data_IF_899126495527
#
_entry.id   IF_899126495527
#
_cell.length_a   1.000
_cell.length_b   1.000
_cell.length_c   1.000
_cell.angle_alpha   90.00
_cell.angle_beta   90.00
_cell.angle_gamma   90.00
#
_symmetry.space_group_name_H-M   'P 1'
#
loop_
_entity.id
_entity.type
_entity.pdbx_description
1 polymer ?
#
# COMPACT_ATOMS: atom_id res chain seq x y z
N UNK A 1 3.46 -60.53 8.00
CA UNK A 1 2.76 -60.14 7.26
C UNK A 1 2.31 -59.05 6.51
N UNK A 2 2.83 -58.79 5.20
CA UNK A 2 3.37 -57.23 5.03
C UNK A 2 2.66 -57.11 3.48
N UNK A 3 1.25 -56.84 3.91
CA UNK A 3 0.52 -55.94 2.46
C UNK A 3 1.39 -55.02 1.68
N UNK A 4 1.59 -55.23 0.16
CA UNK A 4 2.15 -54.03 -0.18
C UNK A 4 1.35 -53.16 -0.72
N UNK A 5 1.78 -51.85 -0.46
CA UNK A 5 0.91 -50.72 -1.33
C UNK A 5 0.93 -50.81 -2.83
N UNK A 6 -0.49 -50.53 -3.72
CA UNK A 6 -0.06 -50.44 -5.06
C UNK A 6 -0.02 -48.79 -5.26
N UNK A 7 0.81 -48.54 -5.77
CA UNK A 7 0.90 -46.98 -6.22
C UNK A 7 0.41 -46.89 -7.44
N UNK A 8 -0.86 -46.47 -7.81
CA UNK A 8 -1.74 -45.99 -8.87
C UNK A 8 -0.59 -44.63 -9.83
N UNK A 9 -0.14 -45.02 -10.80
CA UNK A 9 0.59 -43.94 -11.44
C UNK A 9 -0.79 -43.79 -12.88
N UNK A 10 -1.19 -42.71 -12.63
CA UNK A 10 -2.52 -41.93 -13.80
C UNK A 10 -1.44 -41.54 -14.62
N UNK A 11 -1.37 -41.88 -15.54
CA UNK A 11 -0.66 -41.37 -16.90
C UNK A 11 -2.05 -40.60 -17.55
N UNK A 12 -1.91 -38.68 -16.90
CA UNK A 12 -2.99 -37.96 -17.93
C UNK A 12 -2.25 -37.95 -18.99
N UNK A 13 -3.11 -37.82 -20.31
CA UNK A 13 -2.84 -37.39 -21.60
C UNK A 13 -2.46 -35.63 -21.15
N UNK A 14 -1.47 -35.46 -22.29
CA UNK A 14 -0.90 -33.81 -22.24
C UNK A 14 -2.18 -33.10 -23.05
N UNK A 15 -3.20 -33.35 -23.63
CA UNK A 15 -4.09 -32.39 -24.36
C UNK A 15 -5.24 -32.32 -23.16
N UNK A 16 -5.15 -32.58 -22.03
CA UNK A 16 -6.25 -32.64 -21.51
C UNK A 16 -5.95 -31.41 -19.90
N UNK A 17 -4.35 -31.21 -19.82
CA UNK A 17 -4.35 -29.91 -19.07
C UNK A 17 -4.18 -29.03 -19.61
N UNK A 18 -4.06 -28.77 -21.17
CA UNK A 18 -4.48 -27.50 -21.67
C UNK A 18 -5.98 -26.68 -21.47
N UNK A 19 -7.10 -27.31 -21.09
CA UNK A 19 -8.29 -26.97 -20.89
C UNK A 19 -8.49 -26.98 -18.95
N UNK A 20 -7.66 -27.78 -18.24
CA UNK A 20 -7.85 -27.35 -16.48
C UNK A 20 -7.34 -26.31 -16.57
N UNK A 21 -6.05 -26.12 -17.16
CA UNK A 21 -5.33 -24.47 -16.44
C UNK A 21 -6.00 -23.30 -17.19
N UNK A 22 -6.33 -23.18 -17.91
CA UNK A 22 -7.42 -21.67 -18.41
C UNK A 22 -8.41 -21.92 -17.56
N UNK A 23 -9.56 -22.94 -17.56
CA UNK A 23 -10.88 -22.85 -16.12
C UNK A 23 -10.22 -22.48 -14.76
N UNK A 24 -9.36 -23.33 -14.43
CA UNK A 24 -8.97 -22.93 -13.14
C UNK A 24 -8.25 -21.63 -13.23
N UNK A 25 -7.33 -21.18 -14.14
CA UNK A 25 -7.08 -19.83 -13.80
C UNK A 25 -8.11 -18.77 -14.50
N UNK A 26 -9.08 -18.84 -14.86
CA UNK A 26 -10.31 -17.98 -14.84
C UNK A 26 -10.90 -18.00 -13.47
N UNK A 27 -11.48 -19.20 -12.83
CA UNK A 27 -11.75 -19.43 -11.48
C UNK A 27 -10.82 -18.57 -10.52
N UNK A 28 -10.06 -18.58 -10.53
CA UNK A 28 -8.91 -18.23 -9.51
C UNK A 28 -8.67 -16.22 -9.74
N UNK A 29 -8.80 -16.09 -10.78
CA UNK A 29 -8.82 -14.63 -11.02
C UNK A 29 -9.98 -13.91 -10.54
N UNK A 30 -11.05 -14.48 -10.91
CA UNK A 30 -12.30 -14.17 -10.13
C UNK A 30 -12.14 -13.76 -8.68
N UNK A 31 -11.95 -15.03 -7.96
CA UNK A 31 -11.71 -15.62 -6.59
C UNK A 31 -10.79 -14.39 -5.78
N UNK A 32 -10.00 -14.04 -6.53
CA UNK A 32 -8.71 -12.93 -6.12
C UNK A 32 -9.57 -11.64 -6.25
N UNK A 33 -10.05 -11.04 -7.19
CA UNK A 33 -10.63 -10.05 -7.46
C UNK A 33 -11.83 -10.11 -6.19
N UNK A 34 -12.41 -10.76 -6.10
CA UNK A 34 -13.61 -10.88 -4.93
C UNK A 34 -13.11 -10.63 -3.21
N UNK A 35 -12.06 -11.29 -3.20
CA UNK A 35 -11.00 -11.80 -1.82
C UNK A 35 -10.75 -9.93 -1.44
N UNK A 36 -9.85 -9.53 -2.52
CA UNK A 36 -9.28 -8.37 -2.69
C UNK A 36 -10.60 -7.15 -2.37
N UNK A 37 -11.94 -7.28 -3.13
CA UNK A 37 -13.03 -6.25 -2.82
C UNK A 37 -13.47 -6.61 -1.45
N UNK A 38 -13.57 -7.91 -1.19
CA UNK A 38 -14.19 -8.29 0.34
C UNK A 38 -12.89 -7.30 1.52
N UNK A 39 -12.09 -7.64 1.34
CA UNK A 39 -10.86 -6.75 2.17
C UNK A 39 -10.78 -5.54 2.40
N UNK A 40 -10.99 -5.14 0.82
CA UNK A 40 -11.39 -3.35 0.71
C UNK A 40 -12.77 -2.88 1.46
N UNK A 41 -13.56 -3.89 1.15
CA UNK A 41 -15.04 -3.36 1.92
C UNK A 41 -15.11 -3.99 3.25
N UNK A 42 -14.49 -4.32 3.94
CA UNK A 42 -14.28 -4.92 5.38
C UNK A 42 -13.81 -3.45 6.06
N UNK A 43 -12.42 -3.09 5.55
CA UNK A 43 -11.80 -2.22 5.32
C UNK A 43 -12.36 -0.81 5.95
N UNK A 44 -13.52 -0.27 4.99
CA UNK A 44 -14.72 0.43 4.36
C UNK A 44 -15.44 0.70 5.79
N UNK A 45 -16.12 -0.48 6.00
CA UNK A 45 -16.94 -0.61 7.06
C UNK A 45 -16.31 -0.67 8.47
N UNK A 46 -15.13 -0.83 8.60
CA UNK A 46 -14.55 -0.50 9.51
C UNK A 46 -13.90 0.91 10.18
N UNK A 47 -13.61 1.50 9.37
CA UNK A 47 -13.31 2.67 9.09
C UNK A 47 -14.77 3.55 9.39
N UNK A 48 -16.03 3.82 8.85
CA UNK A 48 -16.92 4.17 9.40
C UNK A 48 -17.52 4.07 11.19
N UNK A 49 -17.44 2.83 11.51
CA UNK A 49 -17.63 2.72 12.63
C UNK A 49 -16.55 3.20 13.85
N UNK A 50 -15.02 3.34 13.05
CA UNK A 50 -13.74 3.87 13.85
C UNK A 50 -14.03 5.76 14.02
N UNK A 51 -14.98 6.22 13.42
CA UNK A 51 -15.18 8.04 13.19
C UNK A 51 -16.15 8.11 14.14
N UNK A 52 -17.04 6.68 15.07
CA UNK A 52 -18.28 7.54 15.70
C UNK A 52 -17.65 7.88 17.47
N UNK A 53 -16.61 7.34 17.44
CA UNK A 53 -15.81 7.33 19.18
C UNK A 53 -15.44 9.33 19.22
N UNK A 54 -15.79 10.36 18.43
CA UNK A 54 -15.65 11.54 18.68
C UNK A 54 -17.00 12.17 19.68
N UNK A 55 -15.90 12.36 21.07
CA UNK A 55 -17.11 12.84 22.01
C UNK A 55 -17.13 13.99 21.67
N UNK A 56 -18.61 14.60 21.48
CA UNK A 56 -18.82 15.54 21.38
C UNK A 56 -18.99 16.38 22.38
N UNK A 57 -17.59 17.20 22.83
CA UNK A 57 -17.79 18.50 24.08
C UNK A 57 -18.95 19.83 24.05
N UNK A 58 -19.80 19.51 24.42
CA UNK A 58 -21.12 20.28 24.13
C UNK A 58 -20.41 21.43 24.63
N UNK A 59 -20.06 22.38 23.33
CA UNK A 59 -20.07 24.18 23.28
C UNK A 59 -19.96 24.71 24.71
N UNK A 60 -21.49 24.60 25.06
CA UNK A 60 -22.84 25.22 25.61
C UNK A 60 -22.23 25.02 27.44
N UNK A 61 -21.44 24.07 27.62
CA UNK A 61 -20.86 24.13 29.12
C UNK A 61 -20.01 24.88 29.24
N UNK A 62 -19.24 26.35 28.55
CA UNK A 62 -18.26 27.28 28.96
C UNK A 62 -19.28 28.61 29.15
N UNK A 63 -20.64 28.77 29.59
CA UNK A 63 -20.72 30.12 30.01
C UNK A 63 -19.96 30.94 31.08
N UNK A 64 -19.28 31.49 30.39
CA UNK A 64 -18.09 32.73 30.67
C UNK A 64 -18.35 33.63 31.52
N UNK A 65 -19.85 34.35 31.41
CA UNK A 65 -20.19 35.22 31.14
C UNK A 65 -21.06 35.49 33.15
N UNK A 66 -21.26 34.44 33.96
CA UNK A 66 -21.76 34.48 35.05
C UNK A 66 -21.16 33.30 36.47
N UNK A 67 -19.45 33.61 36.06
CA UNK A 67 -18.78 33.13 37.48
C UNK A 67 -18.83 34.74 38.45
N UNK A 68 -19.56 34.55 39.15
CA UNK A 68 -19.48 35.70 40.61
C UNK A 68 -18.66 34.63 41.01
N UNK A 69 -17.87 35.72 41.76
CA UNK A 69 -16.55 34.87 42.75
C UNK A 69 -16.82 34.54 44.23
N UNK A 70 -17.53 33.50 44.30
CA UNK A 70 -17.68 32.92 45.42
C UNK A 70 -16.96 31.89 45.67
N UNK A 71 -16.53 31.54 46.53
CA UNK A 71 -15.15 30.68 46.94
C UNK A 71 -15.63 29.16 47.08
N UNK A 72 -15.63 28.48 45.72
CA UNK A 72 -15.50 27.13 45.85
C UNK A 72 -14.30 26.59 45.76
N UNK A 73 -13.76 25.53 46.93
CA UNK A 73 -12.99 24.84 47.40
C UNK A 73 -13.36 23.86 46.44
N UNK A 74 -12.66 23.42 45.42
CA UNK A 74 -12.34 22.23 44.51
C UNK A 74 -11.20 21.35 45.82
N UNK A 75 -12.34 20.47 46.26
CA UNK A 75 -11.60 19.62 47.32
C UNK A 75 -12.12 18.27 46.54
N UNK A 76 -11.10 17.61 45.68
CA UNK A 76 -11.39 16.34 45.19
C UNK A 76 -10.29 16.39 43.62
N UNK A 77 -9.43 15.41 43.87
CA UNK A 77 -8.74 14.97 42.76
C UNK A 77 -9.26 15.03 41.51
N UNK A 78 -8.74 15.97 40.50
CA UNK A 78 -8.96 16.05 39.51
C UNK A 78 -8.80 15.08 38.68
N UNK A 79 -10.27 14.23 38.31
CA UNK A 79 -10.00 13.21 37.89
C UNK A 79 -9.57 13.30 36.37
N UNK A 80 -8.49 12.44 35.85
CA UNK A 80 -7.92 12.60 35.02
C UNK A 80 -9.11 12.32 33.59
N UNK A 81 -9.54 13.19 32.58
CA UNK A 81 -10.33 12.88 31.35
C UNK A 81 -9.85 11.54 31.38
N UNK A 82 -11.44 10.43 31.37
CA UNK A 82 -11.08 8.99 31.27
C UNK A 82 -10.89 8.61 30.14
N UNK A 83 -9.26 8.11 29.72
CA UNK A 83 -9.23 7.55 29.19
C UNK A 83 -10.12 6.85 28.26
N UNK A 84 -10.95 6.84 27.02
CA UNK A 84 -11.72 5.72 26.81
C UNK A 84 -11.28 4.44 26.58
N UNK A 85 -12.44 3.54 27.62
CA UNK A 85 -12.05 2.07 27.86
C UNK A 85 -12.03 1.21 26.79
N UNK A 86 -10.96 0.58 27.12
CA UNK A 86 -10.52 -0.53 25.70
C UNK A 86 -11.81 -1.57 25.59
N UNK A 87 -12.49 -1.60 24.49
CA UNK A 87 -13.25 -2.31 23.82
C UNK A 87 -12.55 -3.48 23.72
N UNK A 88 -12.94 -4.19 24.66
CA UNK A 88 -12.15 -6.08 24.53
C UNK A 88 -12.93 -6.80 23.14
N UNK A 89 -14.53 -6.31 22.62
CA UNK A 89 -14.79 -7.16 21.60
C UNK A 89 -13.73 -6.86 20.27
N UNK A 90 -14.20 -5.31 20.55
CA UNK A 90 -13.66 -4.29 18.99
C UNK A 90 -11.91 -5.16 19.11
N UNK A 91 -11.34 -5.18 20.39
CA UNK A 91 -9.36 -5.60 19.79
C UNK A 91 -9.62 -7.35 19.44
N UNK A 92 -10.66 -7.98 19.99
CA UNK A 92 -10.48 -9.43 19.47
C UNK A 92 -10.99 -9.53 17.94
N UNK A 93 -11.86 -8.50 17.30
CA UNK A 93 -12.32 -8.58 16.21
C UNK A 93 -11.11 -7.98 15.49
N UNK A 94 -10.52 -6.82 15.79
CA UNK A 94 -9.60 -6.23 15.10
C UNK A 94 -8.18 -7.66 15.03
N UNK A 95 -8.04 -8.03 15.76
CA UNK A 95 -7.00 -9.27 16.21
C UNK A 95 -7.52 -10.11 15.32
N UNK A 96 -8.52 -10.41 14.80
CA UNK A 96 -9.25 -11.39 13.83
C UNK A 96 -9.34 -11.25 12.43
N UNK A 97 -9.46 -9.69 12.29
CA UNK A 97 -9.60 -9.33 10.84
C UNK A 97 -7.74 -8.95 10.60
N UNK A 98 -6.98 -8.58 11.06
CA UNK A 98 -5.68 -8.73 11.10
C UNK A 98 -5.06 -10.34 10.91
N UNK A 99 -5.43 -10.90 11.63
CA UNK A 99 -5.10 -12.60 11.34
C UNK A 99 -5.73 -12.73 9.96
N UNK A 100 -7.18 -13.01 9.99
CA UNK A 100 -7.53 -13.43 8.49
C UNK A 100 -6.73 -12.65 7.27
N UNK A 101 -6.80 -10.93 7.22
CA UNK A 101 -5.98 -10.19 5.86
C UNK A 101 -4.68 -10.55 5.90
N UNK A 102 -3.93 -10.85 6.53
CA UNK A 102 -2.49 -10.86 6.40
C UNK A 102 -2.44 -12.38 5.79
N UNK A 103 -2.64 -13.13 7.32
CA UNK A 103 -2.73 -14.60 6.87
C UNK A 103 -3.60 -14.71 5.36
N UNK A 104 -4.31 -14.43 5.16
CA UNK A 104 -5.05 -14.82 3.68
C UNK A 104 -4.72 -14.22 2.66
N UNK A 105 -4.20 -13.24 2.40
CA UNK A 105 -3.10 -12.09 1.50
C UNK A 105 -1.93 -12.83 1.68
N UNK A 106 -1.08 -13.58 2.22
CA UNK A 106 -0.23 -14.48 2.12
C UNK A 106 -0.48 -15.61 1.73
N UNK A 107 -1.09 -16.62 2.09
CA UNK A 107 -2.23 -17.51 1.76
C UNK A 107 -2.10 -17.48 -0.64
N UNK A 108 -3.38 -16.41 -0.38
CA UNK A 108 -3.16 -16.28 -2.24
C UNK A 108 -1.83 -15.34 -2.47
N UNK A 109 -0.76 -15.02 -1.85
CA UNK A 109 0.52 -14.95 -2.33
C UNK A 109 1.40 -16.01 -2.66
N UNK A 110 1.39 -16.88 -1.63
CA UNK A 110 1.65 -18.58 -2.32
C UNK A 110 1.34 -18.99 -3.07
N UNK A 111 -0.55 -19.07 -3.81
CA UNK A 111 -0.74 -19.34 -4.79
C UNK A 111 -0.24 -18.78 -5.81
N UNK A 112 -0.35 -17.63 -5.88
CA UNK A 112 -0.17 -16.67 -7.21
C UNK A 112 0.85 -16.79 -7.58
N UNK A 113 2.11 -16.72 -6.62
CA UNK A 113 3.17 -16.03 -6.88
C UNK A 113 4.53 -17.32 -6.63
N UNK A 114 4.39 -17.93 -5.64
CA UNK A 114 5.14 -19.18 -5.34
C UNK A 114 4.86 -20.13 -5.66
N UNK A 115 3.62 -21.16 -5.62
CA UNK A 115 3.43 -22.70 -6.25
C UNK A 115 3.67 -22.70 -7.58
N UNK A 116 4.21 -21.67 -8.71
CA UNK A 116 4.81 -21.71 -9.65
C UNK A 116 5.76 -22.32 -10.00
N UNK A 117 6.94 -21.65 -9.06
CA UNK A 117 8.05 -21.48 -8.82
C UNK A 117 9.00 -22.88 -8.13
N UNK A 118 9.82 -23.42 -7.93
CA UNK A 118 10.51 -24.70 -7.41
C UNK A 118 11.07 -23.69 -5.58
N UNK A 119 10.90 -24.34 -4.77
CA UNK A 119 11.34 -23.91 -3.49
C UNK A 119 13.11 -24.04 -3.80
N UNK A 120 13.77 -22.82 -2.80
CA UNK A 120 15.01 -23.20 -2.90
C UNK A 120 15.14 -23.27 -1.47
N UNK A 121 16.58 -23.37 -0.93
CA UNK A 121 17.43 -22.67 0.18
C UNK A 121 16.79 -21.39 0.15
N UNK A 122 17.48 -20.98 1.87
CA UNK A 122 17.18 -19.63 1.54
C UNK A 122 18.87 -18.78 1.11
N UNK A 123 18.01 -17.97 0.33
CA UNK A 123 19.53 -17.17 -0.01
C UNK A 123 19.11 -15.34 -0.12
N UNK A 124 19.90 -14.69 -0.26
CA UNK A 124 19.53 -13.51 -0.17
C UNK A 124 19.90 -12.84 -1.51
N UNK A 125 19.36 -11.85 -2.55
CA UNK A 125 19.14 -11.06 -3.31
C UNK A 125 19.53 -9.92 -3.40
N UNK A 126 20.38 -9.38 -4.32
CA UNK A 126 20.30 -7.65 -4.62
C UNK A 126 20.44 -6.95 -5.51
N UNK A 127 18.93 -7.06 -5.71
CA UNK A 127 17.79 -6.44 -6.54
C UNK A 127 17.58 -4.72 -6.29
N UNK A 128 18.77 -4.23 -5.81
CA UNK A 128 18.54 -2.38 -5.40
C UNK A 128 18.76 -1.59 -6.62
N UNK A 129 19.40 -2.53 -7.98
CA UNK A 129 19.44 -2.00 -9.10
C UNK A 129 17.95 -2.40 -10.16
N UNK A 130 17.18 -3.29 -9.73
CA UNK A 130 16.17 -3.59 -10.61
C UNK A 130 14.70 -2.40 -10.40
N UNK A 131 14.00 -2.31 -11.29
CA UNK A 131 13.29 -1.36 -12.10
C UNK A 131 13.47 -0.15 -11.60
N UNK A 132 14.35 0.11 -11.72
CA UNK A 132 15.39 1.34 -11.67
C UNK A 132 14.66 2.19 -9.77
N UNK A 133 14.62 1.29 -9.00
CA UNK A 133 13.97 1.74 -7.45
C UNK A 133 12.44 1.66 -7.64
N UNK A 134 11.55 1.52 -8.45
CA UNK A 134 10.22 2.08 -8.49
C UNK A 134 9.46 0.77 -7.32
N UNK A 135 10.24 -0.38 -7.67
CA UNK A 135 9.49 -1.60 -6.34
C UNK A 135 10.14 -1.41 -5.11
N UNK A 136 11.35 -0.80 -4.70
CA UNK A 136 11.52 -0.27 -3.34
C UNK A 136 11.17 0.98 -2.87
N UNK A 137 10.05 2.20 -4.02
CA UNK A 137 9.14 3.21 -3.42
C UNK A 137 7.82 2.85 -3.24
N UNK A 138 7.54 1.25 -4.11
CA UNK A 138 6.37 0.61 -4.13
C UNK A 138 6.11 0.22 -2.64
N UNK A 139 7.08 -0.69 -2.20
CA UNK A 139 7.41 -1.38 -0.48
C UNK A 139 6.94 -0.44 0.37
N UNK A 140 7.91 0.61 0.50
CA UNK A 140 7.69 2.01 0.86
C UNK A 140 6.61 2.83 1.05
N UNK A 141 5.61 2.72 -0.50
CA UNK A 141 4.60 3.46 0.05
C UNK A 141 3.29 2.22 0.62
N UNK A 142 3.71 1.06 0.68
CA UNK A 142 2.92 -0.13 0.69
C UNK A 142 2.85 -0.72 2.22
N UNK A 143 4.22 -0.30 3.15
CA UNK A 143 4.32 -0.31 4.28
C UNK A 143 3.90 0.90 5.32
N UNK A 144 4.03 2.37 4.45
CA UNK A 144 3.11 3.66 4.97
C UNK A 144 1.68 3.59 4.99
N UNK A 145 1.19 2.59 4.04
CA UNK A 145 -0.14 2.68 4.09
C UNK A 145 -1.22 2.16 4.84
N UNK A 146 -0.50 0.61 4.58
CA UNK A 146 -0.44 -0.83 5.58
C UNK A 146 -0.61 0.23 7.21
N UNK A 147 0.67 0.41 7.51
CA UNK A 147 0.94 1.16 8.89
C UNK A 147 -0.54 1.98 9.47
N UNK A 148 -0.59 3.53 8.21
CA UNK A 148 -2.00 4.12 8.36
C UNK A 148 -3.09 3.35 8.76
N UNK A 149 -3.71 2.63 7.51
CA UNK A 149 -5.01 1.76 8.03
C UNK A 149 -4.89 0.98 9.48
N UNK A 150 -3.69 0.03 9.95
CA UNK A 150 -3.92 -0.60 11.03
C UNK A 150 -3.93 0.42 12.21
N UNK A 151 -3.51 1.57 11.76
CA UNK A 151 -3.31 2.33 12.99
C UNK A 151 -4.61 2.58 13.17
N UNK A 152 -5.26 3.01 12.49
CA UNK A 152 -6.77 3.79 12.40
C UNK A 152 -7.58 2.38 12.60
N UNK A 153 -7.74 1.25 12.84
CA UNK A 153 -8.66 0.18 13.35
C UNK A 153 -8.36 -0.25 14.46
N UNK A 154 -7.16 0.19 15.33
CA UNK A 154 -6.69 0.17 16.57
C UNK A 154 -6.96 1.08 17.40
N UNK A 155 -6.95 2.32 16.74
CA UNK A 155 -7.51 3.33 17.24
C UNK A 155 -9.30 3.46 17.87
N UNK A 156 -10.00 2.62 16.99
CA UNK A 156 -11.30 2.34 16.73
C UNK A 156 -11.60 1.08 18.01
N UNK A 157 -10.50 0.58 18.53
CA UNK A 157 -10.88 0.02 19.25
C UNK A 157 -10.70 0.60 20.87
N UNK A 158 -10.84 1.78 20.96
CA UNK A 158 -10.44 2.55 22.28
C UNK A 158 -8.92 2.87 22.54
N UNK A 159 -8.08 1.80 21.82
CA UNK A 159 -6.65 2.10 22.42
C UNK A 159 -5.89 3.34 22.02
N UNK A 160 -4.93 4.24 23.40
CA UNK A 160 -4.42 4.92 23.09
C UNK A 160 -4.08 5.47 22.09
N UNK A 161 -3.98 6.68 21.51
CA UNK A 161 -3.42 6.67 20.47
C UNK A 161 -1.68 6.60 20.03
N UNK A 162 -1.07 6.54 20.70
CA UNK A 162 0.42 6.32 20.93
C UNK A 162 0.59 4.99 20.52
N UNK A 163 -0.09 3.80 21.37
CA UNK A 163 0.10 2.90 21.45
C UNK A 163 -0.53 1.94 20.00
N UNK A 164 -1.86 2.68 19.29
CA UNK A 164 -2.43 2.04 18.67
C UNK A 164 -1.48 2.85 17.27
N UNK A 165 -0.71 3.87 17.05
CA UNK A 165 0.22 4.04 16.01
C UNK A 165 1.82 2.97 16.17
N UNK A 166 1.94 3.05 17.41
CA UNK A 166 3.15 1.85 17.66
C UNK A 166 2.99 0.94 16.31
N UNK A 167 1.52 0.31 17.40
CA UNK A 167 1.02 -1.62 17.15
C UNK A 167 0.43 -1.38 15.43
N UNK A 168 -0.18 -0.39 14.77
CA UNK A 168 -0.49 -0.47 13.52
C UNK A 168 0.84 0.00 12.33
N UNK A 169 1.44 1.25 12.94
CA UNK A 169 2.53 1.61 12.22
C UNK A 169 3.93 0.42 11.95
N UNK A 170 4.05 -0.30 12.71
CA UNK A 170 4.84 -1.31 12.35
C UNK A 170 4.27 -2.50 11.94
N UNK A 171 3.21 -2.83 12.04
CA UNK A 171 2.20 -4.06 11.50
C UNK A 171 3.00 -4.22 9.48
N UNK A 172 3.02 -3.06 9.41
CA UNK A 172 3.31 -2.98 7.71
C UNK A 172 4.90 -3.22 7.14
N UNK A 173 5.75 -2.55 8.38
CA UNK A 173 6.76 -3.45 8.11
C UNK A 173 7.24 -4.66 8.51
N UNK A 174 6.63 -5.03 9.53
CA UNK A 174 6.36 -6.51 9.71
C UNK A 174 5.75 -7.51 8.62
N UNK A 175 4.44 -7.12 8.32
CA UNK A 175 3.79 -7.83 7.05
C UNK A 175 4.83 -8.35 6.26
N UNK A 176 5.25 -6.76 5.28
CA UNK A 176 6.25 -6.86 4.09
C UNK A 176 7.69 -7.73 4.09
N UNK A 177 7.85 -7.79 6.07
CA UNK A 177 9.03 -8.96 5.78
C UNK A 177 8.68 -9.70 5.89
N UNK A 178 7.44 -10.30 6.17
CA UNK A 178 7.26 -11.67 6.35
C UNK A 178 7.07 -12.51 4.77
N UNK A 179 6.82 -11.31 3.80
CA UNK A 179 6.42 -11.44 2.12
C UNK A 179 8.47 -11.40 1.70
N UNK A 180 9.32 -10.89 2.28
CA UNK A 180 10.42 -11.01 1.88
C UNK A 180 11.39 -11.96 2.37
N UNK A 181 11.50 -13.01 3.75
CA UNK A 181 11.69 -14.13 4.36
C UNK A 181 10.51 -15.23 2.97
N UNK A 182 9.79 -15.46 2.65
CA UNK A 182 9.14 -15.96 1.61
C UNK A 182 9.89 -15.79 0.13
N UNK A 183 10.10 -14.55 -0.22
CA UNK A 183 11.05 -14.80 -1.85
C UNK A 183 12.48 -15.04 -1.24
N UNK A 184 13.02 -14.77 -0.07
CA UNK A 184 13.95 -16.02 0.20
C UNK A 184 14.30 -16.97 0.21
N UNK A 185 13.31 -17.61 0.23
CA UNK A 185 12.95 -19.29 -0.15
C UNK A 185 12.20 -20.00 -1.67
N UNK A 186 12.30 -18.74 -2.30
CA UNK A 186 11.71 -18.65 -3.70
C UNK A 186 12.96 -18.96 -4.69
N UNK A 187 13.36 -20.03 -5.14
CA UNK A 187 14.25 -20.02 -6.84
C UNK A 187 14.11 -18.78 -7.95
N UNK A 188 13.68 -18.02 -7.79
CA UNK A 188 12.43 -16.49 -8.68
C UNK A 188 12.95 -16.05 -8.30
N UNK A 189 13.11 -14.99 -6.76
CA UNK A 189 13.69 -14.24 -5.94
C UNK A 189 14.20 -14.05 -4.92
N UNK A 190 14.67 -13.58 -4.13
CA UNK A 190 15.33 -13.45 -2.83
C UNK A 190 15.39 -12.50 -1.91
N UNK A 191 15.72 -12.88 -0.81
CA UNK A 191 15.54 -12.02 0.59
C UNK A 191 16.29 -10.40 0.30
N UNK A 192 15.54 -9.39 -0.06
CA UNK A 192 15.83 -8.58 -0.58
C UNK A 192 16.54 -7.39 0.80
N UNK A 193 17.12 -6.81 1.28
CA UNK A 193 17.45 -5.88 2.01
C UNK A 193 17.20 -4.54 1.77
N UNK A 194 17.44 -4.10 0.56
CA UNK A 194 16.97 -3.27 0.30
C UNK A 194 15.40 -3.05 0.01
N UNK A 195 14.75 -3.91 0.32
CA UNK A 195 13.19 -4.20 0.40
C UNK A 195 12.93 -3.97 1.98
N UNK A 196 13.99 -4.91 2.67
CA UNK A 196 13.52 -4.33 4.24
C UNK A 196 13.63 -2.81 4.54
N UNK A 197 14.48 -2.19 4.04
CA UNK A 197 15.19 -0.75 4.07
C UNK A 197 14.32 0.27 3.80
N UNK A 198 12.91 -0.07 2.31
CA UNK A 198 12.42 0.22 1.80
C UNK A 198 11.01 0.30 2.86
N UNK A 199 10.52 -0.97 3.31
CA UNK A 199 9.53 -1.66 4.68
C UNK A 199 9.80 -0.59 5.60
N UNK A 200 10.80 -0.44 6.18
CA UNK A 200 11.09 0.47 7.47
C UNK A 200 11.12 1.81 7.37
N UNK A 201 11.59 2.17 6.03
CA UNK A 201 11.60 3.93 6.07
C UNK A 201 10.01 4.36 5.75
N UNK A 202 9.01 3.69 5.24
CA UNK A 202 7.28 3.37 5.46
C UNK A 202 6.72 3.73 6.46
N UNK A 203 7.32 2.73 6.93
CA UNK A 203 6.51 2.23 8.44
C UNK A 203 7.46 3.57 9.20
N UNK A 204 8.89 4.12 9.23
CA UNK A 204 9.06 4.90 9.76
C UNK A 204 8.44 5.80 9.38
N UNK A 205 8.46 6.80 8.14
CA UNK A 205 8.00 7.79 7.68
C UNK A 205 6.17 8.11 8.52
N UNK A 206 5.80 7.05 8.39
CA UNK A 206 4.33 6.90 9.05
C UNK A 206 4.00 7.03 10.71
N UNK A 207 5.51 6.81 11.48
CA UNK A 207 5.09 6.13 12.87
C UNK A 207 5.83 7.75 12.81
N UNK A 208 6.94 8.25 12.69
CA UNK A 208 7.32 9.39 13.17
C UNK A 208 6.53 10.74 13.02
N UNK A 209 5.59 10.52 12.09
CA UNK A 209 4.94 11.93 11.78
C UNK A 209 3.71 11.79 12.76
N UNK A 210 3.28 10.45 13.38
CA UNK A 210 1.90 10.04 14.25
C UNK A 210 2.11 10.47 15.17
N UNK A 211 3.41 10.32 15.69
CA UNK A 211 4.34 10.51 17.38
C UNK A 211 4.52 11.59 17.66
N UNK A 212 5.11 12.34 16.58
CA UNK A 212 5.50 13.54 16.67
C UNK A 212 4.67 14.74 16.57
N UNK A 213 3.40 14.52 15.90
CA UNK A 213 2.56 15.55 15.51
C UNK A 213 1.15 15.22 15.80
N UNK A 214 1.01 13.74 15.51
CA UNK A 214 -0.39 13.20 15.93
C UNK A 214 -1.55 13.15 14.91
N UNK A 215 -0.47 13.91 13.47
CA UNK A 215 -0.78 13.88 12.25
C UNK A 215 -0.48 13.41 11.19
N UNK A 216 -0.68 13.12 10.00
CA UNK A 216 0.17 12.71 8.66
C UNK A 216 0.34 14.78 7.95
N UNK A 217 0.82 14.96 7.78
CA UNK A 217 1.30 16.05 7.47
C UNK A 217 2.15 15.85 6.06
N UNK A 218 2.99 14.91 5.55
CA UNK A 218 2.84 14.54 4.27
C UNK A 218 2.69 12.78 4.06
N UNK A 219 2.15 13.34 2.96
CA UNK A 219 1.10 11.70 2.70
C UNK A 219 1.76 11.15 1.64
N UNK A 220 2.28 9.67 1.47
CA UNK A 220 2.12 8.84 0.76
C UNK A 220 1.36 8.54 -0.51
N UNK A 221 1.67 8.83 -1.36
CA UNK A 221 0.54 8.66 -2.29
C UNK A 221 0.80 7.53 -3.61
N UNK A 222 -0.44 7.03 -4.32
CA UNK A 222 0.71 6.44 -5.34
C UNK A 222 -0.41 6.98 -6.74
N UNK A 223 0.00 6.77 -7.83
CA UNK A 223 -1.33 6.59 -9.38
C UNK A 223 -0.61 6.00 -10.38
N UNK A 224 -1.31 5.63 -11.19
CA UNK A 224 -0.89 4.30 -12.56
C UNK A 224 -1.61 5.04 -13.71
N UNK A 225 -1.03 4.94 -14.65
CA UNK A 225 -1.22 5.14 -16.05
C UNK A 225 -1.05 3.92 -16.88
N UNK A 226 -2.17 3.20 -17.33
CA UNK A 226 -1.91 2.30 -18.07
C UNK A 226 -0.74 2.48 -19.43
N UNK A 227 0.46 1.89 -19.47
CA UNK A 227 1.27 2.01 -20.74
C UNK A 227 0.85 0.75 -22.27
N UNK A 228 0.67 1.09 -22.97
CA UNK A 228 0.85 0.76 -24.76
C UNK A 228 1.47 1.28 -25.35
N UNK A 229 1.75 -0.18 -25.88
CA UNK A 229 3.02 0.35 -26.79
C UNK A 229 2.88 -0.04 -28.62
N UNK A 230 3.50 0.90 -29.46
CA UNK A 230 2.84 0.67 -30.74
C UNK A 230 3.37 -0.63 -31.60
N UNK A 231 4.39 -1.50 -31.14
CA UNK A 231 5.17 -2.44 -31.44
C UNK A 231 4.25 -3.52 -30.95
N UNK A 232 4.14 -4.63 -31.42
CA UNK A 232 3.40 -5.86 -30.89
C UNK A 232 4.06 -6.21 -29.76
N UNK A 233 5.82 -6.57 -30.26
CA UNK A 233 6.46 -6.98 -29.58
C UNK A 233 6.46 -6.74 -27.58
N UNK A 234 6.62 -5.52 -27.47
CA UNK A 234 6.52 -4.76 -26.56
C UNK A 234 5.56 -4.91 -25.74
N UNK A 235 4.62 -5.33 -26.58
CA UNK A 235 2.96 -5.15 -25.99
C UNK A 235 3.38 -6.47 -25.39
N UNK A 236 3.43 -7.63 -26.30
CA UNK A 236 3.39 -9.21 -25.73
C UNK A 236 4.36 -9.25 -24.48
N UNK A 237 5.67 -8.78 -24.51
CA UNK A 237 6.80 -8.67 -23.51
C UNK A 237 6.57 -7.58 -22.28
N UNK A 238 5.23 -7.05 -21.96
CA UNK A 238 4.42 -6.46 -21.23
C UNK A 238 3.79 -7.43 -20.58
N UNK A 239 2.87 -7.72 -21.05
CA UNK A 239 1.79 -8.99 -21.01
C UNK A 239 2.37 -9.63 -20.39
N UNK A 240 3.18 -10.32 -20.64
CA UNK A 240 4.53 -11.49 -20.21
C UNK A 240 4.80 -11.20 -18.49
N UNK A 241 5.26 -9.78 -18.68
CA UNK A 241 5.91 -9.77 -17.19
C UNK A 241 5.22 -8.95 -16.51
N UNK A 242 3.64 -8.48 -16.67
CA UNK A 242 2.96 -7.70 -15.89
C UNK A 242 1.32 -7.96 -16.02
N UNK A 243 1.04 -8.90 -16.42
CA UNK A 243 -0.43 -9.30 -16.90
C UNK A 243 -1.09 -8.63 -17.88
N UNK A 244 -2.04 -8.83 -18.01
CA UNK A 244 -2.94 -8.70 -19.21
C UNK A 244 -4.42 -7.92 -18.80
N UNK A 245 -4.69 -7.96 -17.24
CA UNK A 245 -5.89 -7.52 -16.73
C UNK A 245 -5.24 -6.34 -16.13
N UNK A 246 -6.17 -5.39 -16.36
CA UNK A 246 -5.79 -3.94 -15.49
C UNK A 246 -4.99 -4.00 -13.99
N UNK A 247 -5.70 -4.31 -12.92
CA UNK A 247 -5.64 -4.62 -11.71
C UNK A 247 -3.75 -5.75 -11.89
N UNK A 248 -3.61 -6.38 -12.53
CA UNK A 248 -2.04 -7.51 -12.18
C UNK A 248 -1.55 -5.60 -13.18
N UNK A 249 -1.60 -5.36 -14.51
CA UNK A 249 -0.95 -4.24 -14.34
C UNK A 249 -0.47 -2.90 -13.25
N UNK A 250 -1.83 -2.58 -12.60
CA UNK A 250 -1.86 -1.59 -11.46
C UNK A 250 -0.59 -1.55 -10.60
N UNK A 251 -0.82 -3.22 -9.99
CA UNK A 251 0.05 -3.98 -9.10
C UNK A 251 1.88 -3.87 -9.72
N UNK A 252 1.77 -4.54 -11.02
CA UNK A 252 3.48 -4.94 -11.24
C UNK A 252 4.13 -4.09 -12.61
N UNK A 253 3.06 -3.31 -13.14
CA UNK A 253 3.61 -2.49 -13.98
C UNK A 253 4.34 -1.32 -13.89
N UNK A 254 5.79 -1.70 -13.30
CA UNK A 254 6.20 -0.36 -12.64
C UNK A 254 6.37 0.37 -13.66
N UNK A 255 6.46 0.37 -14.78
CA UNK A 255 6.66 1.66 -15.96
C UNK A 255 4.85 2.53 -16.15
N UNK A 256 3.97 1.90 -15.57
CA UNK A 256 2.72 2.48 -15.36
C UNK A 256 2.74 3.73 -13.71
N UNK A 257 3.76 3.14 -12.70
CA UNK A 257 3.16 3.38 -11.51
C UNK A 257 4.04 4.65 -11.23
N UNK A 258 3.93 5.60 -10.30
CA UNK A 258 4.66 6.82 -9.82
C UNK A 258 4.10 6.99 -8.59
N UNK A 259 4.67 7.03 -7.60
CA UNK A 259 4.45 7.13 -6.31
C UNK A 259 5.05 8.58 -5.45
N UNK A 260 4.08 9.35 -4.46
CA UNK A 260 4.13 10.56 -4.33
C UNK A 260 4.12 10.87 -2.99
N UNK A 261 5.33 11.99 -2.63
CA UNK A 261 5.35 12.31 -1.49
C UNK A 261 4.20 13.82 -1.09
N UNK A 262 3.43 13.76 -0.93
CA UNK A 262 2.54 14.81 -1.11
C UNK A 262 2.42 15.75 0.51
N UNK A 263 2.94 17.12 0.61
CA UNK A 263 2.73 17.53 1.69
C UNK A 263 1.78 18.74 1.97
N UNK A 264 1.36 18.87 3.26
CA UNK A 264 0.26 20.06 2.97
C UNK A 264 0.70 21.17 3.95
N UNK A 265 0.65 22.21 3.05
CA UNK A 265 1.28 23.51 3.08
C UNK A 265 0.93 23.87 4.37
N UNK A 266 -0.60 24.21 4.77
CA UNK A 266 -0.74 24.36 5.99
C UNK A 266 -0.31 23.91 7.22
N UNK A 267 -0.23 22.52 7.31
CA UNK A 267 0.30 22.22 8.26
C UNK A 267 1.54 22.54 8.79
N UNK A 268 2.20 23.16 7.51
CA UNK A 268 3.45 23.61 7.73
C UNK A 268 3.51 25.30 7.58
N UNK A 269 2.71 25.76 7.14
CA UNK A 269 2.82 27.45 7.41
C UNK A 269 1.18 27.86 8.20
N UNK A 270 0.93 27.08 9.29
CA UNK A 270 -0.48 27.77 10.18
C UNK A 270 -0.73 28.80 10.23
N UNK A 271 -0.25 29.84 9.77
CA UNK A 271 -0.21 31.06 9.76
C UNK A 271 -0.97 31.92 8.52
N UNK A 272 -0.56 31.18 7.53
CA UNK A 272 -1.23 31.53 6.16
C UNK A 272 -2.39 31.32 5.95
N UNK A 273 -2.67 31.46 5.14
CA UNK A 273 -4.17 31.80 4.44
C UNK A 273 -4.56 30.55 3.54
N UNK A 274 -3.49 29.69 3.04
CA UNK A 274 -3.89 28.81 2.47
C UNK A 274 -4.41 27.91 2.85
N UNK A 275 -5.51 27.00 1.83
CA UNK A 275 -6.23 26.18 2.10
C UNK A 275 -5.86 24.88 2.76
N UNK A 276 -6.70 24.83 3.64
CA UNK A 276 -6.14 23.53 4.79
C UNK A 276 -6.04 22.01 3.67
N UNK A 277 -6.44 21.81 2.51
CA UNK A 277 -6.75 20.70 1.84
C UNK A 277 -5.75 20.75 0.44
N UNK A 278 -5.05 22.49 0.64
CA UNK A 278 -3.66 22.89 -0.40
C UNK A 278 -2.23 21.32 0.14
N UNK A 279 -1.89 20.84 -0.81
CA UNK A 279 -0.88 19.82 -0.97
C UNK A 279 -0.10 20.33 -1.98
N UNK A 280 1.71 20.20 -1.61
CA UNK A 280 2.43 19.93 -3.03
C UNK A 280 3.10 18.64 -2.99
N UNK A 281 3.03 17.92 -3.93
CA UNK A 281 3.78 16.66 -4.21
C UNK A 281 5.01 16.51 -4.89
N UNK A 282 5.64 15.97 -4.49
CA UNK A 282 6.95 15.26 -5.39
C UNK A 282 7.12 14.23 -5.85
N UNK A 283 6.95 14.01 -7.02
CA UNK A 283 6.64 12.39 -7.33
C UNK A 283 7.47 11.70 -7.68
N UNK A 284 7.86 10.26 -7.84
CA UNK A 284 8.86 9.48 -8.70
C UNK A 284 7.92 8.58 -9.27
N UNK A 285 8.60 8.05 -10.62
CA UNK A 285 8.21 7.21 -11.28
C UNK A 285 9.67 6.80 -12.15
N UNK A 286 9.40 5.54 -13.20
CA UNK A 286 10.33 5.36 -13.95
C UNK A 286 9.82 4.84 -15.39
N UNK A 287 10.22 4.64 -16.52
CA UNK A 287 9.93 4.23 -17.39
C UNK A 287 11.25 3.32 -18.76
N UNK A 288 10.49 2.89 -19.85
CA UNK A 288 11.05 2.38 -20.22
C UNK A 288 12.02 0.56 -19.85
N UNK A 289 11.37 0.38 -19.08
CA UNK A 289 11.51 -0.81 -18.29
C UNK A 289 11.04 -2.21 -19.20
N UNK A 290 11.62 -3.24 -19.46
CA UNK A 290 11.08 -4.36 -20.36
C UNK A 290 11.72 -6.27 -19.53
N UNK A 291 12.71 -5.53 -18.59
CA UNK A 291 12.82 -6.49 -17.63
C UNK A 291 13.79 -5.91 -16.58
N UNK A 292 14.29 -6.58 -15.17
CA UNK A 292 14.53 -6.02 -14.51
C UNK A 292 15.47 -5.30 -13.71
N UNK A 293 17.02 -5.72 -14.40
CA UNK A 293 18.29 -4.68 -14.48
C UNK A 293 18.55 -3.97 -16.08
N UNK A 294 17.57 -5.08 -16.90
CA UNK A 294 17.96 -4.28 -18.54
C UNK A 294 16.51 -4.95 -19.47
N UNK A 295 16.70 -4.62 -20.75
CA UNK A 295 15.83 -5.15 -21.66
C UNK A 295 16.32 -5.63 -22.48
N UNK A 296 16.75 -7.06 -21.74
CA UNK A 296 16.85 -8.76 -22.17
C UNK A 296 15.92 -9.69 -21.48
N UNK A 297 15.57 -10.91 -21.93
CA UNK A 297 15.56 -11.64 -21.72
C UNK A 297 16.02 -13.53 -22.40
N UNK A 298 15.81 -14.39 -21.65
CA UNK A 298 16.64 -15.69 -22.26
C UNK A 298 15.59 -16.59 -21.44
N UNK A 299 15.92 -17.81 -22.78
CA UNK A 299 15.03 -18.85 -22.19
C UNK A 299 16.25 -19.74 -20.91
N UNK A 300 15.89 -20.75 -20.47
CA UNK A 300 16.28 -21.90 -19.76
C UNK A 300 17.75 -22.37 -20.35
N UNK A 301 17.86 -22.42 -21.39
CA UNK A 301 18.96 -22.59 -22.14
C UNK A 301 19.90 -21.44 -22.30
N UNK A 302 19.56 -20.13 -21.83
CA UNK A 302 20.63 -19.11 -21.99
C UNK A 302 20.27 -18.35 -22.93
N UNK A 303 19.67 -18.93 -24.35
CA UNK A 303 18.98 -18.31 -25.43
C UNK A 303 18.39 -16.79 -25.30
N UNK A 304 19.07 -15.77 -25.82
CA UNK A 304 18.64 -14.40 -26.09
C UNK A 304 17.13 -14.39 -27.08
N UNK A 305 15.81 -14.45 -25.91
CA UNK A 305 14.32 -14.39 -26.34
C UNK A 305 13.61 -12.98 -26.58
N UNK A 306 14.38 -12.00 -26.26
CA UNK A 306 13.87 -10.75 -25.75
C UNK A 306 15.44 -9.82 -26.15
N UNK A 307 15.74 -8.78 -26.74
CA UNK A 307 16.56 -7.91 -26.80
C UNK A 307 16.45 -6.43 -26.71
N UNK A 308 15.82 -5.55 -26.39
CA UNK A 308 15.46 -4.36 -26.53
C UNK A 308 16.52 -3.56 -26.02
N UNK A 309 17.99 -3.22 -25.70
CA UNK A 309 18.56 -2.03 -25.09
C UNK A 309 18.69 -1.03 -25.28
N UNK A 310 18.01 -0.99 -27.12
CA UNK A 310 18.10 0.10 -27.66
C UNK A 310 17.17 1.13 -26.74
N UNK A 311 16.23 0.17 -26.55
CA UNK A 311 14.80 1.54 -25.53
C UNK A 311 15.82 1.84 -24.22
N UNK A 312 16.11 3.33 -23.82
CA UNK A 312 16.82 3.93 -22.95
C UNK A 312 15.18 3.40 -21.72
N UNK A 313 16.39 3.26 -20.13
CA UNK A 313 15.57 3.12 -19.37
C UNK A 313 15.98 4.51 -18.71
N UNK A 314 14.96 5.02 -18.13
CA UNK A 314 14.90 6.39 -17.15
C UNK A 314 13.82 6.71 -16.03
N UNK A 315 14.11 7.43 -15.09
CA UNK A 315 13.42 8.24 -13.92
C UNK A 315 13.28 9.11 -14.06
N UNK A 316 11.65 9.28 -13.62
CA UNK A 316 10.75 10.41 -13.64
C UNK A 316 10.88 11.23 -12.90
N UNK A 317 11.08 12.54 -12.34
CA UNK A 317 10.69 13.13 -10.87
C UNK A 317 9.63 14.51 -11.45
N UNK A 318 8.81 14.19 -10.63
CA UNK A 318 7.49 15.00 -10.49
C UNK A 318 7.50 15.91 -9.38
N UNK A 319 6.85 17.16 -9.87
CA UNK A 319 5.99 18.16 -8.90
C UNK A 319 4.88 18.83 -9.02
N UNK A 320 3.77 18.69 -8.48
CA UNK A 320 2.13 18.87 -8.88
C UNK A 320 1.66 19.86 -7.47
N UNK A 321 0.90 20.47 -7.84
CA UNK A 321 0.08 20.50 -6.73
C UNK A 321 -0.89 19.34 -6.11
N UNK A 322 -1.67 19.06 -5.45
CA UNK A 322 -2.34 18.21 -4.58
C UNK A 322 -3.34 18.87 -3.80
N UNK A 323 -4.38 17.24 -3.45
CA UNK A 323 -5.04 17.81 -2.79
C UNK A 323 -5.31 16.80 -1.05
N UNK A 324 -4.74 17.25 -0.10
CA UNK A 324 -5.62 16.06 1.14
C UNK A 324 -7.15 16.26 1.37
N UNK A 325 -7.55 15.24 1.13
CA UNK A 325 -8.79 14.61 1.10
C UNK A 325 -9.36 15.16 2.40
N UNK A 326 -8.71 14.00 3.54
CA UNK A 326 -8.79 14.35 4.97
C UNK A 326 -9.27 15.61 5.33
N UNK A 327 -8.22 16.86 5.08
CA UNK A 327 -8.40 18.21 5.67
C UNK A 327 -9.55 18.73 5.09
N UNK A 328 -10.34 18.10 4.26
CA UNK A 328 -12.20 18.55 3.52
C UNK A 328 -13.22 18.39 4.34
N UNK A 329 -13.52 19.16 5.11
CA UNK A 329 -14.54 19.00 5.91
C UNK A 329 -15.55 18.64 5.61
N UNK A 330 -16.32 17.70 6.05
CA UNK A 330 -17.70 17.19 5.75
C UNK A 330 -18.68 16.41 7.04
N UNK A 331 -19.85 16.50 7.16
CA UNK A 331 -20.51 15.73 8.14
C UNK A 331 -20.98 14.36 7.50
N UNK A 332 -20.88 14.29 6.80
CA UNK A 332 -21.35 12.80 5.92
C UNK A 332 -20.12 11.50 6.14
N UNK A 333 -20.48 10.73 7.06
CA UNK A 333 -19.66 9.82 7.42
C UNK A 333 -18.78 8.81 6.22
N UNK A 334 -19.67 8.69 5.76
CA UNK A 334 -19.41 7.99 4.48
C UNK A 334 -18.37 8.55 3.46
N UNK A 335 -18.76 9.62 3.32
CA UNK A 335 -17.76 10.72 2.29
C UNK A 335 -16.28 11.00 3.14
N UNK A 336 -16.15 11.13 4.48
CA UNK A 336 -14.91 10.98 4.94
C UNK A 336 -14.25 9.63 4.91
N UNK A 337 -15.00 8.22 5.33
CA UNK A 337 -14.36 7.28 4.73
C UNK A 337 -14.17 7.64 3.42
N UNK A 338 -14.87 7.38 2.35
CA UNK A 338 -14.30 7.65 0.84
C UNK A 338 -12.74 8.59 0.84
N UNK A 339 -13.17 10.06 1.46
CA UNK A 339 -11.97 10.64 1.38
C UNK A 339 -10.85 9.75 2.03
N UNK A 340 -11.00 9.29 2.97
CA UNK A 340 -9.25 9.02 3.95
C UNK A 340 -8.99 7.69 2.49
N UNK A 341 -10.00 6.61 2.06
CA UNK A 341 -9.08 5.95 0.94
C UNK A 341 -8.67 6.43 -0.47
N UNK A 342 -9.55 7.76 -0.52
CA UNK A 342 -8.83 8.49 -1.94
C UNK A 342 -7.48 9.29 -1.72
N UNK A 343 -7.17 9.14 -0.26
CA UNK A 343 -6.17 10.19 -0.32
C UNK A 343 -5.10 9.12 0.08
N UNK A 344 -5.09 8.06 -0.44
CA UNK A 344 -3.86 7.12 -0.57
C UNK A 344 -3.38 7.40 -2.25
N UNK A 345 -4.10 7.73 -3.35
CA UNK A 345 -4.12 8.23 -3.95
C UNK A 345 -3.89 9.65 -4.48
N UNK A 346 -2.92 10.05 -5.76
CA UNK A 346 -2.56 11.05 -6.65
C UNK A 346 -4.09 12.07 -7.22
N UNK A 347 -3.95 12.92 -6.33
CA UNK A 347 -5.12 13.50 -7.11
C UNK A 347 -5.00 14.63 -8.50
N UNK A 348 -5.58 13.73 -10.01
CA UNK A 348 -4.88 14.37 -10.61
C UNK A 348 -4.95 16.60 -11.21
N UNK A 349 -3.76 16.49 -11.45
CA UNK A 349 -3.30 18.19 -11.45
C UNK A 349 -2.10 18.80 -12.89
N UNK A 350 -2.30 19.75 -12.79
CA UNK A 350 -1.44 20.07 -13.52
C UNK A 350 0.46 19.75 -13.05
N UNK A 351 1.07 19.11 -13.84
CA UNK A 351 2.46 18.28 -13.11
C UNK A 351 3.71 19.14 -14.01
N UNK A 352 4.75 19.12 -13.60
CA UNK A 352 5.92 19.27 -13.94
C UNK A 352 6.54 18.16 -14.06
N UNK A 353 7.21 17.68 -15.12
CA UNK A 353 7.77 16.26 -15.33
C UNK A 353 9.48 16.45 -15.45
N UNK A 354 10.24 16.10 -14.73
CA UNK A 354 11.73 16.08 -15.03
C UNK A 354 12.40 14.65 -15.63
N UNK A 355 12.67 14.66 -16.85
CA UNK A 355 13.22 13.29 -17.15
C UNK A 355 13.92 13.48 -18.52
N UNK A 356 14.90 12.52 -18.74
CA UNK A 356 15.68 12.41 -19.69
C UNK A 356 16.64 13.56 -19.97
N UNK A 357 16.97 14.61 -18.58
CA UNK A 357 17.47 15.98 -18.33
C UNK A 357 16.26 16.65 -19.49
N UNK A 358 14.80 16.40 -19.57
CA UNK A 358 13.84 17.56 -20.25
C UNK A 358 13.30 17.75 -19.30
N UNK A 359 12.56 19.11 -19.10
CA UNK A 359 11.99 19.15 -18.59
C UNK A 359 10.50 19.36 -19.72
N UNK A 360 9.25 18.73 -18.92
CA UNK A 360 7.79 18.62 -19.55
C UNK A 360 6.69 19.22 -18.82
N UNK A 361 5.69 19.53 -19.29
CA UNK A 361 4.40 19.93 -18.21
C UNK A 361 3.42 18.93 -19.03
N UNK A 362 2.68 18.92 -18.44
CA UNK A 362 1.23 17.99 -17.97
C UNK A 362 0.27 19.14 -17.78
N UNK A 363 -1.20 18.89 -18.58
CA UNK A 363 -2.04 20.18 -17.98
C UNK A 363 -2.49 19.12 -17.18
N UNK A 364 -3.11 17.72 -17.18
CA UNK A 364 -3.31 17.02 -15.73
C UNK A 364 -2.59 15.60 -16.17
N UNK A 365 -1.89 14.99 -14.89
CA UNK A 365 -1.19 14.09 -14.38
C UNK A 365 -1.17 13.47 -12.76
N UNK A 366 -1.27 12.11 -12.69
CA UNK A 366 -1.72 11.74 -11.84
C UNK A 366 -1.07 10.51 -11.27
#
# INVERSE_FOLDING_TARGET
MLLPYRIFVFIMDPASLQNSSSLASSRFKRDTTIILFIFLLTLINISVNAQDSIIRVNPNFLDINNLKAEGVIIEGPIKDPVSPSINKKRVNLITAINIAGYGGSLLILNQAWYANYPRSSFHTFNDNKEWLQVDKVGHSWAAYNTGKASTEMWKWTGMNKKKAAIIGGLSGAAYLTVIEILDGFSSQWGFSWGDIGANVFGSGLFLSQELAWGEQRIQYKFSFHPKNYSEQGLNQRSNKLFGNSWYERMLKDYNGQSYWLSANLKSFFPKSNLPAWLNLSFGYGAEGMFGGFDNTAQDKDGNITFDRRDIKRYRQWYLAPDIDFTKIKTNKKWLRTAFYFLNAFKFPAPTLELSNGKLKAHALYF
#
